data_IF_625703732630
#
_entry.id   IF_625703732630
#
_cell.length_a   1.000
_cell.length_b   1.000
_cell.length_c   1.000
_cell.angle_alpha   90.00
_cell.angle_beta   90.00
_cell.angle_gamma   90.00
#
_symmetry.space_group_name_H-M   'P 1'
#
loop_
_entity.id
_entity.type
_entity.pdbx_description
1 polymer ?
#
# COMPACT_ATOMS: atom_id res chain seq x y z
N UNK A 1 6.46 1.41 12.76
CA UNK A 1 6.05 2.73 12.49
C UNK A 1 4.40 2.28 11.59
N UNK A 2 3.49 3.25 11.87
CA UNK A 2 2.43 2.90 10.69
C UNK A 2 2.55 2.98 9.63
N UNK A 3 1.75 2.32 8.23
CA UNK A 3 2.15 2.99 6.75
C UNK A 3 1.02 2.70 6.55
N UNK A 4 0.40 3.76 5.72
CA UNK A 4 -0.53 4.66 5.38
C UNK A 4 -0.65 4.57 3.71
N UNK A 5 -1.43 3.71 3.21
CA UNK A 5 -1.30 3.83 1.94
C UNK A 5 -2.13 4.82 1.14
N UNK A 6 -2.04 5.25 0.62
CA UNK A 6 -3.30 6.35 -0.20
C UNK A 6 -3.90 5.58 -1.38
N UNK A 7 -5.32 5.60 -1.54
CA UNK A 7 -6.58 4.62 -2.00
C UNK A 7 -6.85 5.18 -3.64
N UNK A 8 -6.17 6.56 -3.84
CA UNK A 8 -5.82 6.70 -5.21
C UNK A 8 -4.87 6.51 -6.57
N UNK A 9 -4.28 6.08 -6.01
CA UNK A 9 -2.74 5.80 -6.86
C UNK A 9 -1.89 4.68 -5.85
N UNK A 10 -2.42 4.79 -4.62
CA UNK A 10 -0.82 3.26 -3.80
C UNK A 10 0.19 3.83 -3.15
N UNK A 11 0.35 4.94 -3.04
CA UNK A 11 1.51 5.22 -2.79
C UNK A 11 1.25 4.84 -1.02
N UNK A 12 1.95 4.52 -1.07
CA UNK A 12 2.98 4.20 0.85
C UNK A 12 3.85 5.26 1.28
N UNK A 13 3.21 5.48 2.43
CA UNK A 13 3.56 6.71 3.49
C UNK A 13 3.59 6.10 5.10
N UNK A 14 5.00 6.13 5.33
CA UNK A 14 5.38 5.41 6.76
C UNK A 14 5.45 6.61 7.45
N UNK A 15 4.78 6.65 8.68
CA UNK A 15 4.37 8.05 9.54
C UNK A 15 3.60 7.39 10.75
N UNK A 16 3.78 7.83 11.85
CA UNK A 16 3.32 7.67 13.17
C UNK A 16 2.01 8.63 13.20
N UNK A 17 2.03 8.87 12.70
CA UNK A 17 0.34 10.48 12.63
C UNK A 17 -0.19 9.53 11.08
N UNK A 18 -1.73 9.60 10.88
CA UNK A 18 -2.17 10.07 9.90
C UNK A 18 -1.79 11.33 9.42
N UNK A 19 -2.30 11.66 7.98
CA UNK A 19 -1.90 12.80 7.51
C UNK A 19 -3.36 13.21 7.60
N UNK A 20 -3.75 13.74 8.65
CA UNK A 20 -5.05 14.69 8.51
C UNK A 20 -5.13 15.53 7.86
N UNK A 21 -4.88 16.13 6.80
CA UNK A 21 -5.61 16.61 5.43
C UNK A 21 -4.21 16.09 4.35
N UNK A 22 -4.50 15.05 4.09
CA UNK A 22 -3.64 14.70 3.47
C UNK A 22 -3.51 14.84 1.80
N UNK A 23 -2.62 16.09 1.53
CA UNK A 23 -1.82 15.71 0.31
C UNK A 23 -1.39 14.76 -0.25
N UNK A 24 -1.84 13.88 -0.82
CA UNK A 24 -0.44 12.62 -1.63
C UNK A 24 0.44 13.51 -2.26
N UNK A 25 1.90 13.49 -1.53
CA UNK A 25 2.91 13.74 -2.67
C UNK A 25 2.81 12.93 -4.18
N UNK A 26 2.49 12.40 -4.64
CA UNK A 26 2.08 11.19 -5.65
C UNK A 26 0.97 11.48 -6.37
N UNK A 27 0.28 12.11 -5.64
CA UNK A 27 -0.78 12.93 -6.42
C UNK A 27 -1.25 14.39 -6.39
N UNK A 28 -0.49 15.13 -5.44
CA UNK A 28 -0.56 16.33 -5.19
C UNK A 28 -1.96 16.80 -5.05
N UNK A 29 -2.55 15.91 -4.45
CA UNK A 29 -4.11 16.00 -4.00
C UNK A 29 -4.73 15.50 -3.07
N UNK A 30 -5.49 16.16 -2.06
CA UNK A 30 -6.54 15.07 -1.35
C UNK A 30 -6.62 13.59 -1.59
N UNK A 31 -6.26 13.08 -0.42
CA UNK A 31 -6.07 11.68 -0.72
C UNK A 31 -6.79 11.34 0.48
N UNK A 32 -7.48 10.01 0.49
CA UNK A 32 -7.47 9.10 1.81
C UNK A 32 -6.75 8.13 2.16
N UNK A 33 -5.83 7.84 2.74
CA UNK A 33 -5.02 7.44 3.36
C UNK A 33 -5.42 5.75 4.16
N UNK A 34 -5.43 5.28 3.85
CA UNK A 34 -6.06 3.66 4.72
C UNK A 34 -4.48 3.29 5.26
N UNK A 35 -4.58 3.07 6.68
CA UNK A 35 -3.57 2.25 7.30
C UNK A 35 -3.11 0.77 6.91
N UNK A 36 -2.13 0.40 6.81
CA UNK A 36 -1.88 -0.50 6.14
C UNK A 36 -0.95 -1.57 6.86
N UNK A 37 -0.83 -0.72 8.02
CA UNK A 37 0.30 -0.92 9.49
C UNK A 37 0.02 -3.05 9.90
N UNK A 38 -1.07 -3.26 9.31
CA UNK A 38 -1.78 -4.40 10.31
C UNK A 38 -1.48 -5.72 9.10
N UNK A 39 -0.46 -5.91 8.15
CA UNK A 39 0.00 -6.81 7.46
C UNK A 39 1.41 -7.09 6.82
N UNK A 40 2.35 -7.53 8.12
CA UNK A 40 3.87 -7.78 7.75
C UNK A 40 3.47 -8.84 8.90
N UNK A 41 3.93 -10.14 7.68
CA UNK A 41 4.97 -11.24 7.54
C UNK A 41 5.31 -11.03 6.24
N UNK A 42 4.42 -11.08 5.39
CA UNK A 42 4.90 -11.26 4.08
C UNK A 42 4.22 -10.39 3.00
N UNK A 43 4.65 -9.15 2.87
CA UNK A 43 3.72 -8.44 2.10
C UNK A 43 4.30 -8.62 0.33
N UNK A 44 3.92 -10.08 -0.37
CA UNK A 44 3.01 -9.58 -1.40
C UNK A 44 4.58 -9.90 -2.80
N UNK A 45 5.63 -9.35 -2.12
CA UNK A 45 7.03 -9.28 -3.23
C UNK A 45 7.89 -10.45 -2.64
N UNK A 46 7.06 -12.12 -3.43
CA UNK A 46 7.84 -12.85 -3.98
C UNK A 46 8.45 -12.21 -4.90
N UNK A 47 9.97 -12.22 -5.43
CA UNK A 47 10.23 -11.77 -6.99
C UNK A 47 10.17 -13.11 -7.85
N UNK A 48 8.73 -12.93 -8.07
CA UNK A 48 7.97 -13.81 -8.82
C UNK A 48 6.37 -13.95 -9.23
N UNK A 49 6.32 -12.66 -9.44
CA UNK A 49 5.17 -12.15 -10.43
C UNK A 49 4.83 -13.30 -11.72
N UNK A 50 4.57 -14.73 -11.68
CA UNK A 50 4.17 -15.34 -12.89
C UNK A 50 3.18 -16.33 -12.20
N UNK A 51 2.13 -16.47 -12.31
CA UNK A 51 1.26 -17.71 -12.65
C UNK A 51 1.11 -18.48 -11.72
N UNK A 52 0.43 -18.92 -10.75
CA UNK A 52 -0.48 -19.59 -10.69
C UNK A 52 -1.30 -20.27 -11.75
N UNK A 53 -0.97 -20.70 -12.72
CA UNK A 53 -1.66 -21.35 -13.64
C UNK A 53 -1.57 -23.30 -13.08
N UNK A 54 -2.92 -23.70 -12.49
CA UNK A 54 -2.70 -25.30 -11.80
C UNK A 54 -2.31 -25.22 -13.36
N UNK A 55 -1.02 -26.31 -13.48
CA UNK A 55 -0.85 -27.30 -14.33
C UNK A 55 -1.10 -28.54 -14.45
N UNK A 56 -2.51 -28.92 -14.35
CA UNK A 56 -3.53 -30.03 -14.26
C UNK A 56 -5.02 -29.71 -15.06
N UNK A 57 -4.84 -28.60 -16.10
CA UNK A 57 -5.85 -28.40 -16.79
C UNK A 57 -5.58 -28.37 -18.52
#
# INVERSE_FOLDING_TARGET
MPFWKCEKCGYIHEDQLPPNEGICPSCKDTCTFKNVTCYLPECGHEPGGKEHLDPRL
#
